data_IF_834906170565
#
_entry.id   IF_834906170565
#
_cell.length_a   1.000
_cell.length_b   1.000
_cell.length_c   1.000
_cell.angle_alpha   90.00
_cell.angle_beta   90.00
_cell.angle_gamma   90.00
#
_symmetry.space_group_name_H-M   'P 1'
#
loop_
_entity.id
_entity.type
_entity.pdbx_description
1 polymer ?
#
# COMPACT_ATOMS: atom_id res chain seq x y z
N UNK A 1 20.37 26.16 -1.17
CA UNK A 1 20.03 24.61 -1.91
C UNK A 1 18.27 24.31 -2.08
N UNK A 2 18.62 23.56 -2.97
CA UNK A 2 17.40 23.48 -3.39
C UNK A 2 16.62 22.23 -3.06
N UNK A 3 14.88 22.08 -2.47
CA UNK A 3 14.85 20.75 -1.27
C UNK A 3 13.46 20.46 -2.06
N UNK A 4 13.43 19.28 -2.12
CA UNK A 4 11.95 18.46 -2.42
C UNK A 4 11.26 18.88 -0.88
N UNK A 5 10.10 19.19 -0.56
CA UNK A 5 9.19 18.75 0.41
C UNK A 5 8.67 17.61 0.70
N UNK A 6 8.51 17.21 1.48
CA UNK A 6 8.01 15.74 1.82
C UNK A 6 7.07 15.55 2.87
N UNK A 7 5.61 15.44 3.10
CA UNK A 7 4.60 15.16 3.62
C UNK A 7 4.61 13.62 3.92
N UNK A 8 5.04 12.43 5.35
CA UNK A 8 5.00 11.58 6.03
C UNK A 8 3.55 11.52 6.54
N UNK A 9 3.12 10.35 6.34
CA UNK A 9 1.87 10.03 7.57
C UNK A 9 2.30 10.09 8.84
N UNK A 10 1.14 10.34 10.09
CA UNK A 10 0.89 10.03 11.41
C UNK A 10 -0.18 8.78 11.42
N UNK A 11 0.26 7.92 12.24
CA UNK A 11 -0.66 6.55 12.81
C UNK A 11 -0.51 5.67 11.95
N UNK A 12 -1.49 4.76 11.85
CA UNK A 12 -1.66 3.28 10.87
C UNK A 12 -0.51 3.21 10.01
N UNK A 13 -0.61 4.22 8.67
CA UNK A 13 0.39 3.68 7.60
C UNK A 13 1.39 4.43 7.86
N UNK A 14 2.08 5.26 8.84
CA UNK A 14 3.36 5.88 9.44
C UNK A 14 4.34 4.66 9.03
N UNK A 15 4.69 3.26 9.90
CA UNK A 15 5.61 2.31 9.91
C UNK A 15 5.88 2.04 8.58
N UNK A 16 4.59 1.52 7.60
CA UNK A 16 5.61 0.99 6.32
C UNK A 16 5.74 2.08 5.30
N UNK A 17 5.29 3.44 5.07
CA UNK A 17 5.99 4.32 4.69
C UNK A 17 7.05 4.91 5.23
N UNK A 18 7.54 4.57 6.18
CA UNK A 18 9.05 5.29 7.18
C UNK A 18 9.94 3.82 6.67
N UNK A 19 9.25 2.84 6.78
CA UNK A 19 10.24 1.52 6.22
C UNK A 19 10.41 2.11 4.69
N UNK A 20 9.17 1.78 3.93
CA UNK A 20 9.73 2.04 2.44
C UNK A 20 10.93 3.20 2.12
N UNK A 21 10.90 4.64 2.72
CA UNK A 21 12.14 5.48 3.04
C UNK A 21 13.24 4.93 3.21
N UNK A 22 13.18 4.02 4.27
CA UNK A 22 14.49 3.62 4.87
C UNK A 22 14.97 2.87 3.64
N UNK A 23 14.41 2.27 3.06
CA UNK A 23 14.90 1.01 2.41
C UNK A 23 15.20 1.53 0.82
N UNK A 24 14.55 2.99 0.48
CA UNK A 24 15.45 3.18 -0.27
C UNK A 24 16.60 4.31 -0.20
N UNK A 25 17.06 4.26 1.04
CA UNK A 25 18.26 4.52 1.85
C UNK A 25 18.46 5.91 2.34
N UNK A 26 17.17 6.35 2.42
CA UNK A 26 16.98 7.50 2.61
C UNK A 26 16.59 7.42 5.01
N UNK A 27 17.39 7.66 5.86
CA UNK A 27 16.99 8.09 7.08
C UNK A 27 16.19 8.89 8.08
N UNK A 28 15.19 8.77 8.64
CA UNK A 28 14.49 9.80 9.02
C UNK A 28 14.95 9.65 10.61
N UNK A 29 15.30 10.51 11.01
CA UNK A 29 16.02 10.64 13.00
C UNK A 29 14.41 11.33 13.56
N UNK A 30 13.74 10.62 13.91
CA UNK A 30 12.31 10.71 14.26
C UNK A 30 12.40 10.44 15.60
N UNK A 31 11.03 10.72 16.99
CA UNK A 31 11.01 10.04 17.82
C UNK A 31 9.15 10.64 17.94
N UNK A 32 8.60 10.26 18.77
CA UNK A 32 7.01 10.22 18.88
C UNK A 32 6.59 11.69 18.89
N UNK A 33 7.69 12.92 19.17
CA UNK A 33 7.22 14.13 19.36
C UNK A 33 7.76 14.79 17.84
N UNK A 34 8.49 14.49 17.13
CA UNK A 34 9.36 15.30 16.16
C UNK A 34 8.13 15.33 15.12
N UNK A 35 7.70 16.28 14.65
CA UNK A 35 7.14 16.64 13.29
C UNK A 35 7.52 17.02 12.22
N UNK A 36 8.94 17.37 12.27
CA UNK A 36 10.10 17.69 11.17
C UNK A 36 11.59 17.17 11.97
N UNK A 37 11.71 16.01 11.60
CA UNK A 37 12.79 15.23 11.51
C UNK A 37 13.75 15.35 10.77
N UNK A 38 15.21 15.41 11.11
CA UNK A 38 16.38 14.99 10.41
C UNK A 38 16.61 14.01 9.39
N UNK A 39 16.97 14.45 8.09
CA UNK A 39 16.85 13.17 6.97
C UNK A 39 18.52 13.46 6.72
N UNK A 40 18.52 12.46 6.16
CA UNK A 40 20.03 12.31 5.85
C UNK A 40 20.29 12.27 4.53
N UNK A 41 19.27 12.67 3.71
CA UNK A 41 19.03 13.37 2.19
C UNK A 41 19.56 14.77 2.06
N UNK A 42 19.94 15.62 2.38
CA UNK A 42 20.10 17.08 2.09
C UNK A 42 19.07 17.68 1.18
N UNK A 43 18.30 16.86 0.24
CA UNK A 43 17.51 17.69 -0.65
C UNK A 43 16.34 17.27 -0.54
N UNK A 44 15.94 16.75 0.58
CA UNK A 44 14.91 16.63 1.49
C UNK A 44 14.40 17.50 2.51
N UNK A 45 13.31 18.08 2.89
CA UNK A 45 12.49 18.47 3.85
C UNK A 45 11.50 17.71 4.48
N UNK A 46 11.32 16.91 5.41
CA UNK A 46 10.13 16.11 5.71
C UNK A 46 9.38 16.97 7.01
N UNK A 47 8.08 16.49 6.74
CA UNK A 47 7.25 17.18 7.68
C UNK A 47 6.34 15.64 7.57
N UNK A 48 5.97 15.19 9.40
CA UNK A 48 4.84 14.44 9.71
C UNK A 48 3.65 15.30 10.11
N UNK A 49 2.62 14.41 9.20
CA UNK A 49 0.94 15.16 9.19
C UNK A 49 0.28 13.86 9.45
N UNK A 50 -1.00 13.97 9.96
CA UNK A 50 -2.35 13.37 9.91
C UNK A 50 -2.40 13.20 8.34
N UNK A 51 -2.35 11.80 7.71
CA UNK A 51 -2.90 11.12 6.55
C UNK A 51 -4.14 12.26 5.82
N UNK A 52 -5.30 12.54 6.52
CA UNK A 52 -6.41 13.74 6.38
C UNK A 52 -5.83 15.08 6.33
N UNK A 53 -4.53 15.07 6.43
CA UNK A 53 -4.63 16.53 5.82
C UNK A 53 -3.65 16.72 4.43
N UNK A 54 -2.99 15.69 4.42
CA UNK A 54 -1.61 15.90 3.39
C UNK A 54 -2.18 15.97 1.75
N UNK A 55 -3.46 15.10 1.20
CA UNK A 55 -4.13 15.76 0.05
C UNK A 55 -4.03 17.01 -0.34
N UNK A 56 -4.93 17.87 0.81
CA UNK A 56 -4.63 19.37 0.83
C UNK A 56 -3.49 20.24 0.50
N UNK A 57 -2.43 19.91 2.12
CA UNK A 57 -1.08 20.20 1.85
C UNK A 57 -0.24 20.21 0.54
N UNK A 58 -0.50 19.64 -0.35
CA UNK A 58 0.31 18.92 -1.44
C UNK A 58 -0.75 20.03 -2.90
N UNK A 59 -2.05 19.70 -2.51
CA UNK A 59 -2.63 20.21 -3.86
C UNK A 59 -2.12 21.98 -3.42
N UNK A 60 -2.07 22.66 -2.20
CA UNK A 60 -1.83 23.59 -2.06
C UNK A 60 -0.02 24.54 -2.37
N UNK A 61 0.32 23.22 -2.81
CA UNK A 61 1.60 23.60 -3.07
C UNK A 61 2.73 24.09 -1.74
N UNK A 62 2.40 23.41 -0.80
CA UNK A 62 3.10 23.85 0.93
C UNK A 62 4.45 22.42 1.08
N UNK A 63 3.48 21.62 0.17
CA UNK A 63 4.54 20.41 0.13
C UNK A 63 4.48 19.99 -1.19
N UNK A 64 5.65 19.16 -1.73
CA UNK A 64 5.98 18.87 -3.50
C UNK A 64 5.28 17.75 -3.50
N UNK A 65 5.27 17.03 -2.53
CA UNK A 65 5.03 15.45 -2.42
C UNK A 65 4.39 14.97 -1.00
N UNK A 66 3.67 13.49 -1.67
CA UNK A 66 3.20 13.12 0.09
C UNK A 66 2.73 11.72 -0.44
N UNK A 67 2.67 11.15 1.07
CA UNK A 67 1.90 9.74 1.21
C UNK A 67 0.65 9.76 2.18
N UNK A 68 -0.47 9.16 1.50
CA UNK A 68 -1.39 9.11 2.05
C UNK A 68 -2.37 7.74 1.71
N UNK A 69 -3.42 7.68 2.35
CA UNK A 69 -4.49 6.69 1.60
C UNK A 69 -5.02 7.34 0.57
N UNK A 70 -5.68 5.91 -0.48
CA UNK A 70 -6.44 6.99 -1.35
C UNK A 70 -7.58 7.46 -0.78
N UNK A 71 -8.26 6.77 0.08
CA UNK A 71 -9.73 6.98 0.66
C UNK A 71 -9.13 8.77 1.13
N UNK A 72 -8.83 9.25 1.44
CA UNK A 72 -8.50 11.01 2.01
C UNK A 72 -8.24 11.66 0.44
N UNK A 73 -7.84 10.98 -0.72
CA UNK A 73 -7.51 11.40 -1.59
C UNK A 73 -9.00 12.00 -2.16
N UNK A 74 -10.08 10.96 -2.31
CA UNK A 74 -11.10 10.95 -2.73
C UNK A 74 -12.05 12.10 -1.70
N UNK A 75 -11.83 11.76 -0.45
CA UNK A 75 -12.62 12.39 0.42
C UNK A 75 -12.09 13.78 0.88
N UNK A 76 -11.12 14.22 0.14
CA UNK A 76 -11.00 15.83 0.20
C UNK A 76 -10.79 16.24 -1.20
N UNK A 77 -11.30 15.49 -1.84
CA UNK A 77 -11.37 15.83 -3.26
C UNK A 77 -10.30 16.72 -3.87
N UNK A 78 -8.93 16.64 -3.16
CA UNK A 78 -7.81 17.24 -3.45
C UNK A 78 -7.05 17.15 -5.16
N UNK A 79 -7.06 18.04 -5.90
CA UNK A 79 -6.41 18.21 -7.05
C UNK A 79 -4.76 17.55 -6.85
N UNK A 80 -4.07 16.91 -6.57
CA UNK A 80 -3.31 16.05 -6.54
C UNK A 80 -3.07 15.35 -8.06
N UNK A 81 -1.42 14.95 -8.31
CA UNK A 81 -1.61 13.68 -9.18
C UNK A 81 -0.67 12.82 -8.10
N UNK A 82 -1.74 11.69 -8.77
CA UNK A 82 -1.45 10.03 -8.17
C UNK A 82 -0.07 9.89 -8.92
N UNK A 83 1.03 9.63 -8.36
CA UNK A 83 2.80 9.02 -8.89
C UNK A 83 2.63 7.75 -8.98
N UNK A 84 2.18 7.29 -7.87
CA UNK A 84 2.15 5.76 -7.46
C UNK A 84 1.56 5.52 -6.49
N UNK A 85 0.90 4.01 -6.87
CA UNK A 85 -0.08 3.25 -5.87
C UNK A 85 1.14 2.26 -5.35
N UNK A 86 1.59 2.42 -3.91
CA UNK A 86 2.30 1.74 -2.99
C UNK A 86 1.75 0.29 -2.59
N UNK A 87 0.75 -0.01 -2.68
CA UNK A 87 0.40 -1.20 -2.26
C UNK A 87 0.05 -1.23 -0.94
N UNK A 88 0.31 -0.29 0.00
CA UNK A 88 0.74 -0.49 1.69
C UNK A 88 -0.48 -0.57 2.20
N UNK A 89 -0.56 -1.23 2.81
CA UNK A 89 -2.23 -0.92 4.02
C UNK A 89 -3.15 -1.07 3.67
N UNK A 90 -3.65 -2.24 2.54
CA UNK A 90 -4.68 -1.74 1.88
C UNK A 90 -5.77 -1.73 3.01
N UNK A 91 -6.91 -1.07 2.79
CA UNK A 91 -8.38 -0.93 3.22
C UNK A 91 -9.35 -1.02 2.36
N UNK A 92 -10.81 -1.37 3.14
CA UNK A 92 -12.03 -1.13 2.69
C UNK A 92 -12.85 0.14 3.28
N UNK A 93 -13.34 0.89 2.48
CA UNK A 93 -14.47 1.46 3.02
C UNK A 93 -15.52 0.83 2.87
N UNK A 94 -15.97 0.66 4.31
CA UNK A 94 -17.31 -0.56 3.79
C UNK A 94 -18.58 0.48 4.74
N UNK A 95 -19.61 0.10 4.65
CA UNK A 95 -21.18 0.63 4.76
C UNK A 95 -21.49 -0.84 5.66
N UNK A 96 -21.24 -0.38 7.17
CA UNK A 96 -22.20 -1.69 8.35
C UNK A 96 -22.93 -0.99 9.21
N UNK A 97 -24.17 -1.85 9.52
CA UNK A 97 -24.67 -1.73 10.36
C UNK A 97 -25.12 -3.13 11.95
N UNK A 98 -25.88 -2.70 12.96
CA UNK A 98 -26.58 -3.62 14.17
C UNK A 98 -26.73 -4.42 13.01
N UNK A 99 -26.20 -6.16 13.51
CA UNK A 99 -26.96 -7.14 13.06
C UNK A 99 -28.61 -7.06 13.22
N UNK A 100 -29.18 -6.43 14.28
CA UNK A 100 -30.64 -6.15 14.76
C UNK A 100 -31.23 -5.50 13.58
N UNK A 101 -30.59 -4.63 12.68
CA UNK A 101 -31.39 -3.31 12.10
C UNK A 101 -31.31 -4.10 10.96
N UNK A 102 -30.50 -5.27 10.25
CA UNK A 102 -30.64 -6.09 8.72
C UNK A 102 -31.77 -6.33 8.50
N UNK A 103 -32.57 -6.69 9.37
CA UNK A 103 -34.23 -6.96 8.89
C UNK A 103 -34.98 -5.98 9.04
N UNK A 104 -34.92 -4.60 9.15
CA UNK A 104 -35.23 -3.78 8.98
C UNK A 104 -35.22 -2.63 7.47
N UNK A 105 -36.38 -2.42 7.07
CA UNK A 105 -35.92 -1.65 5.69
C UNK A 105 -35.84 0.22 6.07
N UNK A 106 -34.41 0.32 6.30
CA UNK A 106 -34.11 1.41 5.95
C UNK A 106 -34.22 2.68 5.68
N UNK A 107 -34.93 2.27 4.45
CA UNK A 107 -34.94 2.98 3.38
C UNK A 107 -36.36 3.81 3.78
N UNK A 108 -37.13 3.09 4.66
CA UNK A 108 -38.58 4.03 5.31
C UNK A 108 -38.06 4.47 6.20
N UNK A 109 -37.33 5.43 6.92
CA UNK A 109 -37.07 6.04 7.70
C UNK A 109 -35.83 6.63 7.39
N UNK A 110 -35.69 8.08 8.23
CA UNK A 110 -34.66 8.63 8.38
C UNK A 110 -33.75 7.96 9.35
N UNK A 111 -32.40 7.98 9.16
CA UNK A 111 -31.28 7.18 9.62
C UNK A 111 -30.01 7.74 9.90
N UNK A 112 -29.70 7.26 11.14
CA UNK A 112 -28.39 8.51 11.68
C UNK A 112 -27.48 7.78 10.67
N UNK A 113 -26.27 8.48 9.87
CA UNK A 113 -25.16 7.84 9.62
C UNK A 113 -24.05 7.97 10.21
N UNK A 114 -23.13 7.60 11.16
CA UNK A 114 -21.70 8.21 11.57
C UNK A 114 -20.72 7.76 10.72
N UNK A 115 -19.78 8.98 10.45
CA UNK A 115 -18.10 8.74 9.80
C UNK A 115 -17.30 9.46 9.96
N UNK A 116 -16.18 9.22 9.51
CA UNK A 116 -15.07 10.32 9.50
C UNK A 116 -15.09 10.80 7.98
N UNK A 117 -15.45 10.10 6.95
CA UNK A 117 -15.82 10.56 5.40
C UNK A 117 -17.41 10.89 5.21
N UNK A 118 -16.95 12.29 5.15
CA UNK A 118 -17.93 13.43 5.10
C UNK A 118 -18.91 13.07 3.70
N UNK A 119 -17.03 13.55 2.75
CA UNK A 119 -17.99 12.99 1.06
C UNK A 119 -18.06 11.72 0.80
N UNK A 120 -17.42 11.52 1.39
CA UNK A 120 -17.54 9.80 0.64
C UNK A 120 -19.13 9.39 1.09
N UNK A 121 -19.55 9.03 2.25
CA UNK A 121 -20.77 9.09 2.63
C UNK A 121 -21.94 9.76 1.87
N UNK A 122 -21.84 10.97 2.04
CA UNK A 122 -22.96 11.46 1.37
C UNK A 122 -23.21 11.58 -0.19
N UNK A 123 -21.66 11.27 -0.71
CA UNK A 123 -22.20 10.76 -2.35
C UNK A 123 -23.36 9.02 -2.22
N UNK A 124 -22.51 8.44 -1.54
CA UNK A 124 -23.06 6.85 -1.32
C UNK A 124 -24.80 6.91 -0.82
N UNK A 125 -24.86 7.55 -0.02
CA UNK A 125 -26.21 7.66 0.58
C UNK A 125 -27.18 8.51 -0.56
N UNK A 126 -26.61 9.63 -0.88
CA UNK A 126 -27.79 10.18 -2.00
C UNK A 126 -27.61 9.05 -3.40
N UNK A 127 -26.47 8.68 -3.96
CA UNK A 127 -26.76 7.02 -4.65
C UNK A 127 -27.72 6.26 -4.54
N UNK A 128 -27.39 5.64 -3.47
CA UNK A 128 -28.67 4.17 -2.78
C UNK A 128 -29.85 5.21 -2.44
N UNK A 129 -30.27 6.43 -2.32
CA UNK A 129 -31.43 6.59 -2.01
C UNK A 129 -32.01 7.18 -0.73
N UNK A 130 -30.67 6.50 0.46
CA UNK A 130 -31.23 6.98 1.90
C UNK A 130 -31.75 8.02 2.40
N UNK A 131 -32.68 8.46 2.98
CA UNK A 131 -32.65 9.03 3.97
C UNK A 131 -32.51 9.71 5.50
N UNK A 132 -31.18 10.28 4.78
CA UNK A 132 -30.60 10.10 6.24
C UNK A 132 -29.79 11.73 6.98
N UNK A 133 -29.09 11.96 7.82
CA UNK A 133 -28.59 12.05 9.06
C UNK A 133 -27.34 11.83 8.70
N UNK A 134 -26.02 12.70 8.51
CA UNK A 134 -24.59 12.39 8.65
C UNK A 134 -24.38 12.91 10.28
N UNK A 135 -23.71 12.01 10.79
CA UNK A 135 -22.77 12.44 11.74
C UNK A 135 -21.41 12.54 11.98
N UNK A 136 -20.72 13.60 12.29
CA UNK A 136 -19.21 13.57 12.05
C UNK A 136 -18.69 12.70 12.91
N UNK A 137 -18.35 11.89 12.70
CA UNK A 137 -16.83 11.33 13.98
C UNK A 137 -15.19 11.74 13.49
N UNK A 138 -14.68 11.38 14.71
CA UNK A 138 -13.12 11.56 14.60
C UNK A 138 -12.18 10.42 15.54
N UNK A 139 -12.83 8.90 15.09
CA UNK A 139 -12.28 7.70 15.45
C UNK A 139 -13.61 7.11 15.96
N UNK A 140 -13.11 5.95 16.59
CA UNK A 140 -13.89 5.22 17.01
C UNK A 140 -15.27 5.17 16.63
N UNK A 141 -15.42 5.09 15.22
CA UNK A 141 -16.89 5.15 14.82
C UNK A 141 -17.61 4.09 14.76
N UNK A 142 -16.85 3.13 15.36
CA UNK A 142 -17.78 1.60 15.54
C UNK A 142 -18.24 1.28 16.92
N UNK A 143 -18.45 2.38 17.37
CA UNK A 143 -18.99 2.60 18.95
C UNK A 143 -19.94 3.42 18.84
N UNK A 144 -20.55 3.92 17.72
CA UNK A 144 -21.88 5.07 17.73
C UNK A 144 -22.87 3.63 17.52
N UNK A 145 -22.68 3.16 16.92
CA UNK A 145 -24.02 2.10 16.42
C UNK A 145 -24.38 1.17 17.94
N UNK A 146 -25.57 0.78 18.52
CA UNK A 146 -26.95 1.45 17.82
C UNK A 146 -27.69 2.57 18.55
N UNK A 147 -27.23 2.86 19.48
CA UNK A 147 -27.22 4.33 20.33
C UNK A 147 -27.25 5.68 19.90
N UNK A 148 -26.40 6.12 19.01
CA UNK A 148 -26.43 7.37 18.60
C UNK A 148 -26.35 7.17 16.87
N UNK A 149 -25.74 5.98 16.36
CA UNK A 149 -26.21 5.53 15.14
C UNK A 149 -26.77 4.85 14.10
N UNK A 150 -27.55 4.57 13.49
CA UNK A 150 -28.50 3.63 12.43
C UNK A 150 -26.92 2.54 11.77
N UNK A 151 -26.11 3.51 11.34
CA UNK A 151 -25.17 2.89 10.04
C UNK A 151 -23.82 3.76 10.37
N UNK A 152 -23.16 3.12 10.03
CA UNK A 152 -21.67 3.38 9.86
C UNK A 152 -20.59 3.16 8.92
N UNK A 153 -19.94 4.60 8.09
CA UNK A 153 -19.21 4.43 6.96
C UNK A 153 -17.58 4.66 7.06
N UNK A 154 -16.92 3.22 7.40
CA UNK A 154 -15.67 3.46 7.85
C UNK A 154 -15.05 2.65 7.37
N UNK A 155 -12.90 3.18 7.37
CA UNK A 155 -12.16 1.65 6.74
C UNK A 155 -12.36 0.59 8.07
N UNK A 156 -12.07 -0.52 7.42
CA UNK A 156 -11.96 -1.18 7.85
C UNK A 156 -10.48 -2.68 6.84
N UNK A 157 -9.51 -3.20 8.01
CA UNK A 157 -8.67 -4.33 7.41
C UNK A 157 -9.14 -5.14 7.41
N UNK A 158 -9.60 -6.02 8.81
CA UNK A 158 -10.05 -7.29 9.16
C UNK A 158 -11.57 -7.75 8.90
N UNK A 159 -12.41 -7.01 9.73
CA UNK A 159 -13.12 -6.93 9.87
C UNK A 159 -13.67 -6.95 11.68
N UNK A 160 -12.28 -7.14 12.30
CA UNK A 160 -12.00 -7.63 13.42
C UNK A 160 -13.37 -6.71 14.72
N UNK A 161 -12.98 -5.74 14.63
CA UNK A 161 -13.24 -4.68 15.67
C UNK A 161 -15.27 -4.23 15.16
N UNK A 162 -15.27 -4.56 13.64
CA UNK A 162 -16.57 -4.28 13.30
C UNK A 162 -17.47 -5.44 13.93
N UNK A 163 -17.03 -7.00 14.42
CA UNK A 163 -17.52 -8.34 15.01
C UNK A 163 -17.11 -8.05 16.18
N UNK A 164 -16.33 -7.15 16.94
CA UNK A 164 -16.84 -7.01 18.11
C UNK A 164 -17.41 -5.91 18.73
N UNK A 165 -18.21 -5.38 18.01
CA UNK A 165 -19.39 -4.61 18.03
C UNK A 165 -20.87 -4.63 17.56
N UNK A 166 -20.61 -6.20 17.24
CA UNK A 166 -21.78 -6.83 16.43
C UNK A 166 -22.11 -6.20 15.07
N UNK A 167 -21.37 -5.61 14.89
CA UNK A 167 -21.58 -4.73 12.94
C UNK A 167 -21.24 -5.92 12.09
N UNK A 168 -22.26 -5.83 10.86
CA UNK A 168 -22.35 -6.16 9.69
C UNK A 168 -22.35 -5.68 8.76
N UNK A 169 -20.92 -5.70 7.81
CA UNK A 169 -20.88 -5.22 6.48
C UNK A 169 -22.03 -5.02 5.29
N UNK A 170 -22.74 -4.55 5.13
CA UNK A 170 -23.54 -4.38 4.19
C UNK A 170 -22.99 -4.27 2.94
N UNK A 171 -22.17 -3.55 2.26
CA UNK A 171 -21.43 -2.74 1.36
C UNK A 171 -19.97 -2.51 1.48
N UNK A 172 -19.29 -2.55 0.49
CA UNK A 172 -17.86 -1.77 0.21
C UNK A 172 -18.02 -0.89 -0.61
N UNK A 173 -17.71 0.38 -0.60
CA UNK A 173 -17.59 1.70 -1.36
C UNK A 173 -16.60 1.60 -2.21
N UNK A 174 -15.13 1.29 -1.41
CA UNK A 174 -14.09 1.56 -2.07
C UNK A 174 -12.87 1.13 -1.40
N UNK A 175 -11.85 0.07 -2.27
CA UNK A 175 -10.94 0.11 -2.03
C UNK A 175 -9.31 0.86 -2.22
N UNK A 176 -8.82 1.09 -0.88
CA UNK A 176 -7.79 2.18 -0.65
C UNK A 176 -6.98 1.79 -0.58
N UNK A 177 -5.52 1.92 -0.48
CA UNK A 177 -4.33 1.91 -0.22
C UNK A 177 -3.14 2.75 -0.12
N UNK A 178 -2.09 3.35 0.58
CA UNK A 178 -1.12 4.27 0.38
C UNK A 178 -0.40 4.69 -0.84
N UNK A 179 -0.89 5.55 -1.21
CA UNK A 179 -0.68 6.53 -2.11
C UNK A 179 0.67 7.07 -2.49
N UNK A 180 1.72 7.52 -3.39
CA UNK A 180 2.41 8.86 -3.40
C UNK A 180 1.88 9.70 -4.47
N UNK A 181 1.56 10.79 -3.47
CA UNK A 181 0.86 11.99 -4.36
C UNK A 181 1.67 13.07 -4.78
N UNK A 182 1.60 13.95 -5.80
CA UNK A 182 2.70 14.99 -6.46
C UNK A 182 1.77 16.33 -5.93
N UNK A 183 2.28 17.33 -6.04
CA UNK A 183 1.82 18.85 -6.60
C UNK A 183 2.15 18.65 -8.03
N UNK A 184 0.74 19.40 -8.48
CA UNK A 184 1.01 19.43 -10.45
C UNK A 184 2.10 20.66 -10.60
N UNK A 185 2.21 21.54 -10.04
CA UNK A 185 3.27 22.44 -10.09
C UNK A 185 5.16 21.86 -9.56
N UNK A 186 5.31 21.30 -8.99
CA UNK A 186 6.21 20.49 -8.98
C UNK A 186 6.42 19.44 -9.91
N UNK A 187 6.01 18.44 -10.47
CA UNK A 187 5.98 18.26 -11.48
C UNK A 187 6.46 18.91 -12.85
N UNK A 188 6.34 20.47 -12.98
CA UNK A 188 6.32 20.68 -14.16
C UNK A 188 7.72 21.12 -13.60
N UNK A 189 8.20 21.45 -12.70
CA UNK A 189 9.53 22.40 -12.66
C UNK A 189 10.47 20.83 -12.25
N UNK A 190 11.44 21.20 -13.44
CA UNK A 190 12.58 19.82 -14.18
C UNK A 190 13.37 19.03 -12.82
N UNK A 191 13.80 19.69 -11.92
CA UNK A 191 15.01 19.08 -10.75
C UNK A 191 14.05 18.78 -9.55
N UNK A 192 12.67 19.31 -9.42
CA UNK A 192 11.52 18.49 -8.72
C UNK A 192 11.00 17.32 -9.45
N UNK A 193 10.62 17.53 -10.41
CA UNK A 193 9.88 16.19 -11.31
C UNK A 193 11.24 15.07 -11.22
N UNK A 194 12.52 15.64 -11.80
CA UNK A 194 13.13 14.56 -12.13
C UNK A 194 13.41 13.53 -10.70
N UNK A 195 13.79 14.37 -9.26
CA UNK A 195 13.84 14.07 -8.12
C UNK A 195 12.55 12.94 -7.73
N UNK A 196 11.53 13.69 -8.29
CA UNK A 196 10.37 12.67 -7.79
C UNK A 196 10.22 11.30 -8.63
N UNK A 197 10.52 11.03 -10.32
CA UNK A 197 10.66 10.09 -10.99
C UNK A 197 11.66 9.32 -10.33
N UNK A 198 12.74 9.64 -9.90
CA UNK A 198 13.89 8.57 -9.17
C UNK A 198 13.25 8.06 -8.17
N UNK A 199 12.76 8.92 -7.25
CA UNK A 199 11.87 7.86 -5.89
C UNK A 199 10.84 7.39 -6.20
N UNK A 200 10.40 7.56 -7.62
CA UNK A 200 8.97 6.42 -7.56
C UNK A 200 10.17 5.38 -8.15
N UNK A 201 10.59 5.29 -8.83
CA UNK A 201 11.63 4.33 -9.57
C UNK A 201 12.41 3.34 -7.97
N UNK A 202 12.85 4.30 -7.29
CA UNK A 202 13.54 3.29 -6.33
C UNK A 202 12.19 2.47 -5.39
N UNK A 203 11.16 3.69 -5.18
CA UNK A 203 10.25 2.68 -4.40
C UNK A 203 9.78 1.40 -5.74
N UNK A 204 9.79 1.26 -6.75
CA UNK A 204 8.94 0.34 -6.99
C UNK A 204 9.86 -0.61 -7.37
N UNK A 205 11.59 -0.56 -7.26
CA UNK A 205 12.33 -1.24 -7.18
C UNK A 205 12.40 -2.47 -5.53
N UNK A 206 11.57 -1.42 -4.86
CA UNK A 206 11.80 -2.08 -3.09
C UNK A 206 10.62 -3.01 -3.11
N UNK A 207 9.02 -2.21 -3.75
CA UNK A 207 8.28 -3.36 -4.12
C UNK A 207 8.40 -4.35 -4.62
N UNK A 208 8.90 -4.47 -6.16
CA UNK A 208 9.10 -5.67 -6.91
C UNK A 208 9.83 -6.45 -6.19
N UNK A 209 10.82 -5.91 -5.36
CA UNK A 209 11.98 -7.20 -4.45
C UNK A 209 11.13 -7.69 -3.44
N UNK A 210 10.02 -6.88 -2.85
CA UNK A 210 9.40 -8.03 -2.07
C UNK A 210 8.59 -9.01 -2.01
N UNK A 211 8.11 -8.82 -3.42
CA UNK A 211 7.19 -10.03 -4.31
C UNK A 211 7.99 -10.91 -4.45
N UNK A 212 9.58 -10.75 -4.50
CA UNK A 212 10.43 -11.61 -4.85
C UNK A 212 11.94 -12.29 -4.51
N UNK A 213 12.00 -13.57 -5.09
CA UNK A 213 13.55 -13.86 -4.11
C UNK A 213 14.12 -14.38 -5.64
N UNK A 214 15.69 -14.55 -5.69
CA UNK A 214 16.32 -14.89 -6.41
C UNK A 214 16.54 -16.54 -5.88
N UNK A 215 15.90 -17.50 -6.76
CA UNK A 215 16.52 -18.86 -6.56
C UNK A 215 18.04 -19.54 -7.03
N UNK A 216 18.90 -19.63 -6.55
CA UNK A 216 19.91 -20.32 -7.37
C UNK A 216 19.88 -22.23 -6.83
N UNK A 217 20.44 -22.39 -7.80
CA UNK A 217 20.32 -24.06 -7.69
C UNK A 217 21.43 -24.75 -8.60
N UNK A 218 21.61 -26.33 -8.26
CA UNK A 218 22.47 -26.78 -8.87
C UNK A 218 21.40 -27.74 -10.00
N UNK A 219 22.00 -27.92 -11.27
CA UNK A 219 21.15 -28.80 -11.88
C UNK A 219 21.65 -30.00 -12.74
N UNK A 220 21.33 -31.13 -13.05
CA UNK A 220 22.16 -32.14 -13.58
C UNK A 220 21.62 -31.77 -15.52
N UNK A 221 22.82 -32.44 -15.89
CA UNK A 221 22.74 -31.83 -17.24
C UNK A 221 21.53 -32.71 -18.04
N UNK A 222 21.35 -33.68 -17.45
CA UNK A 222 20.33 -34.98 -18.23
C UNK A 222 18.81 -34.24 -17.72
N UNK A 223 18.65 -33.42 -17.39
CA UNK A 223 17.41 -32.37 -16.35
C UNK A 223 17.21 -30.98 -16.74
N UNK A 224 18.36 -30.71 -17.25
CA UNK A 224 18.79 -29.28 -17.93
C UNK A 224 17.01 -29.02 -18.30
N UNK A 225 16.98 -29.10 -19.45
CA UNK A 225 15.60 -28.61 -20.06
C UNK A 225 14.31 -29.01 -19.76
N UNK A 226 14.15 -29.98 -18.52
CA UNK A 226 13.11 -30.31 -18.35
C UNK A 226 12.66 -28.82 -17.22
N UNK A 227 13.95 -28.67 -16.18
CA UNK A 227 13.48 -27.95 -15.07
C UNK A 227 13.59 -26.35 -15.65
N UNK A 228 14.68 -26.17 -17.10
CA UNK A 228 14.30 -24.86 -17.26
C UNK A 228 12.72 -24.56 -17.75
N UNK A 229 12.32 -25.14 -17.94
CA UNK A 229 10.73 -25.34 -18.87
C UNK A 229 9.66 -24.68 -17.88
N UNK A 230 9.81 -25.12 -16.52
CA UNK A 230 8.96 -25.20 -15.16
C UNK A 230 9.23 -23.85 -14.49
N UNK A 231 10.13 -23.19 -14.72
CA UNK A 231 11.14 -22.07 -13.87
C UNK A 231 9.93 -20.63 -14.53
N UNK A 232 9.77 -20.37 -13.66
CA UNK A 232 8.85 -18.91 -13.99
C UNK A 232 9.65 -17.64 -13.83
N UNK A 233 10.43 -17.73 -15.10
CA UNK A 233 11.06 -16.44 -14.79
C UNK A 233 10.63 -15.17 -15.28
N UNK A 234 11.44 -14.13 -14.39
CA UNK A 234 11.62 -12.73 -15.19
C UNK A 234 11.21 -12.63 -16.41
N UNK A 235 12.58 -13.00 -17.11
CA UNK A 235 13.18 -13.04 -18.37
C UNK A 235 13.57 -14.60 -18.83
N UNK A 236 14.83 -14.51 -18.64
CA UNK A 236 15.74 -16.07 -19.23
C UNK A 236 16.34 -15.86 -17.68
N UNK A 237 16.54 -17.65 -17.19
CA UNK A 237 17.45 -18.18 -16.07
C UNK A 237 19.10 -17.62 -16.30
N UNK A 238 19.75 -17.29 -15.24
CA UNK A 238 21.27 -17.11 -15.76
C UNK A 238 22.10 -18.69 -15.45
N UNK A 239 22.47 -18.77 -16.45
CA UNK A 239 23.23 -20.52 -16.16
C UNK A 239 24.30 -20.41 -16.18
N UNK A 240 25.54 -21.00 -15.66
CA UNK A 240 26.92 -21.33 -15.89
C UNK A 240 26.96 -22.91 -15.54
N UNK A 241 27.75 -23.52 -16.29
CA UNK A 241 28.35 -24.71 -16.19
C UNK A 241 29.19 -24.99 -14.75
N UNK A 242 28.49 -26.41 -14.27
CA UNK A 242 29.23 -26.36 -13.01
C UNK A 242 30.73 -26.85 -13.18
N UNK A 243 31.71 -26.84 -12.43
CA UNK A 243 33.04 -27.58 -12.71
C UNK A 243 33.13 -29.12 -12.70
N UNK A 244 34.18 -29.41 -13.41
CA UNK A 244 34.12 -30.48 -13.71
C UNK A 244 32.56 -31.11 -14.85
N UNK A 245 31.87 -30.30 -14.93
CA UNK A 245 30.85 -30.62 -16.33
C UNK A 245 30.12 -31.37 -16.31
N UNK A 246 29.48 -31.56 -14.58
CA UNK A 246 28.81 -32.29 -13.94
C UNK A 246 26.79 -31.68 -14.04
N UNK A 247 26.95 -30.27 -14.44
CA UNK A 247 25.28 -30.07 -15.16
C UNK A 247 25.70 -28.44 -14.88
N UNK A 248 24.85 -27.63 -14.02
CA UNK A 248 24.97 -26.24 -14.70
C UNK A 248 24.20 -25.95 -13.29
N UNK A 249 24.71 -24.52 -12.70
CA UNK A 249 24.07 -23.44 -11.82
C UNK A 249 23.05 -23.02 -12.50
N UNK A 250 21.96 -22.53 -11.91
CA UNK A 250 21.14 -22.04 -12.39
C UNK A 250 20.24 -20.81 -11.53
N UNK A 251 20.20 -19.60 -11.82
CA UNK A 251 20.04 -18.34 -11.16
C UNK A 251 18.70 -17.80 -11.73
N UNK A 252 17.72 -17.81 -11.10
CA UNK A 252 16.69 -17.39 -11.72
C UNK A 252 15.71 -16.32 -10.19
N UNK A 253 15.15 -15.19 -10.96
CA UNK A 253 14.31 -14.69 -9.61
C UNK A 253 12.82 -14.64 -10.08
N UNK A 254 12.51 -15.65 -9.05
CA UNK A 254 10.91 -16.17 -9.25
C UNK A 254 9.83 -15.38 -8.32
N UNK A 255 8.48 -15.24 -8.09
CA UNK A 255 7.82 -15.12 -7.06
C UNK A 255 7.62 -15.50 -5.37
N UNK A 256 7.62 -14.90 -4.70
CA UNK A 256 7.86 -15.19 -3.01
C UNK A 256 6.73 -16.21 -3.28
N UNK A 257 5.63 -16.25 -3.46
CA UNK A 257 4.31 -16.99 -3.18
C UNK A 257 4.38 -18.64 -4.25
N UNK A 258 5.60 -18.74 -5.19
CA UNK A 258 5.31 -19.79 -5.93
C UNK A 258 6.79 -20.39 -5.29
N UNK A 259 7.28 -20.16 -4.71
CA UNK A 259 8.48 -21.07 -4.00
C UNK A 259 8.34 -22.08 -3.48
N UNK A 260 7.16 -22.17 -2.78
CA UNK A 260 6.73 -23.41 -1.69
C UNK A 260 6.47 -24.73 -2.70
N UNK A 261 5.73 -23.88 -3.53
CA UNK A 261 5.73 -25.10 -4.69
C UNK A 261 6.50 -25.56 -5.39
N UNK A 262 7.35 -24.52 -5.94
CA UNK A 262 8.71 -24.71 -6.81
C UNK A 262 9.52 -25.65 -6.36
N UNK A 263 10.43 -25.34 -5.28
CA UNK A 263 11.51 -26.20 -4.35
C UNK A 263 11.29 -27.36 -4.46
N UNK A 264 10.08 -28.09 -3.95
CA UNK A 264 9.54 -30.08 -4.13
C UNK A 264 9.98 -30.09 -5.41
N UNK A 265 8.82 -29.63 -6.64
CA UNK A 265 9.23 -29.90 -7.36
C UNK A 265 10.58 -30.07 -8.07
N UNK A 266 11.83 -29.34 -7.98
CA UNK A 266 12.67 -29.08 -8.40
C UNK A 266 13.48 -30.15 -7.95
N UNK A 267 13.28 -29.98 -6.62
CA UNK A 267 14.10 -31.49 -6.07
C UNK A 267 13.63 -32.33 -6.23
N UNK A 268 12.56 -33.17 -6.78
CA UNK A 268 11.67 -34.17 -7.47
C UNK A 268 12.61 -34.31 -8.67
N UNK A 269 12.86 -33.07 -9.68
CA UNK A 269 13.68 -33.61 -10.98
C UNK A 269 14.81 -33.54 -10.93
N UNK A 270 15.42 -33.29 -9.73
CA UNK A 270 16.95 -33.53 -9.64
C UNK A 270 18.14 -32.66 -9.48
N UNK A 271 17.03 -31.08 -9.10
CA UNK A 271 17.74 -30.21 -8.91
C UNK A 271 18.26 -30.32 -7.13
N UNK A 272 19.69 -30.07 -7.17
CA UNK A 272 20.03 -29.85 -5.52
C UNK A 272 20.72 -28.35 -5.39
N UNK A 273 21.79 -28.39 -4.19
CA UNK A 273 21.89 -27.26 -3.57
C UNK A 273 20.81 -25.76 -3.95
N UNK A 274 19.42 -25.96 -3.45
CA UNK A 274 18.52 -25.05 -4.03
C UNK A 274 18.75 -24.05 -3.01
N UNK A 275 19.14 -22.89 -3.12
CA UNK A 275 19.58 -21.65 -2.35
C UNK A 275 18.56 -20.62 -2.38
N UNK A 276 17.77 -19.66 -1.46
CA UNK A 276 16.42 -19.17 -1.77
C UNK A 276 17.21 -17.77 -0.98
N UNK A 277 17.38 -16.27 -1.74
CA UNK A 277 17.81 -15.26 -1.54
C UNK A 277 17.09 -14.34 -1.34
N UNK A 278 16.95 -12.87 -0.19
CA UNK A 278 15.77 -11.85 -0.26
C UNK A 278 16.66 -11.09 -1.33
N UNK A 279 16.00 -10.08 -2.37
CA UNK A 279 16.49 -8.89 -2.80
C UNK A 279 16.04 -8.01 -2.54
N UNK A 280 16.60 -7.05 -2.17
CA UNK A 280 16.59 -5.57 -1.71
C UNK A 280 15.96 -4.56 -2.50
N UNK A 281 16.02 -4.66 -3.76
CA UNK A 281 15.52 -3.69 -5.04
C UNK A 281 15.73 -4.34 -6.34
N UNK A 282 14.79 -4.59 -7.20
CA UNK A 282 14.63 -5.36 -8.25
C UNK A 282 14.13 -4.02 -9.26
N UNK A 283 15.43 -3.58 -9.89
CA UNK A 283 15.12 -2.83 -11.46
C UNK A 283 14.54 -4.30 -12.70
N UNK A 284 13.35 -3.61 -13.53
CA UNK A 284 12.86 -4.34 -14.09
C UNK A 284 13.06 -3.65 -16.03
#
# INVERSE_FOLDING_TARGET
MRKLKVVVPKGRIYGNVVKLIADAGITLQTNDRVYRPCVSDSELEVKIMKPQNIPKLVELGSHDVGFTGYDWVIETGADVVEVMDLKLDPVKIIVAAPRTLLSENLFKRQIVVASEYEKIAREFLQKEGYNSVFLRTYGATEVFPPDDADMIIDNTTTGTTLREHDLCVISTILESSTRFIANREALTEQWKSQKIQEMKMVFQAILDARERVLLEMNVPKEKFEEIIRILPCMRSPTVAPLYGERGYAVKVAVKKKEVARLIPLLKKLGATDILEYEMRKVVI
#
